data_IF_345960147196
#
_entry.id   IF_345960147196
#
_cell.length_a   1.000
_cell.length_b   1.000
_cell.length_c   1.000
_cell.angle_alpha   90.00
_cell.angle_beta   90.00
_cell.angle_gamma   90.00
#
_symmetry.space_group_name_H-M   'P 1'
#
loop_
_entity.id
_entity.type
_entity.pdbx_description
1 polymer ?
#
# COMPACT_ATOMS: atom_id res chain seq x y z
N UNK A 1 -3.35 -6.27 15.29
CA UNK A 1 -4.77 -5.53 15.31
C UNK A 1 -4.51 -5.18 16.60
N UNK A 2 -4.42 -3.55 16.65
CA UNK A 2 -4.52 -2.90 18.26
C UNK A 2 -5.83 -2.14 17.90
N UNK A 3 -6.38 -2.22 19.43
CA UNK A 3 -7.98 -2.06 19.61
C UNK A 3 -7.49 -1.45 20.92
N UNK A 4 -8.72 -0.47 21.55
CA UNK A 4 -8.57 0.05 22.89
C UNK A 4 -9.01 -1.15 23.70
N UNK A 5 -9.04 -1.28 25.10
CA UNK A 5 -9.62 -2.32 26.17
C UNK A 5 -11.10 -2.29 26.13
N UNK A 6 -11.34 -3.43 26.23
CA UNK A 6 -12.96 -3.63 26.23
C UNK A 6 -13.60 -2.20 27.20
N UNK A 7 -13.16 -2.20 28.44
CA UNK A 7 -13.55 -1.21 29.10
C UNK A 7 -14.02 0.04 28.57
N UNK A 8 -13.58 0.57 27.83
CA UNK A 8 -13.11 1.71 26.92
C UNK A 8 -13.53 1.97 25.67
N UNK A 9 -14.18 1.02 25.64
CA UNK A 9 -15.12 0.86 23.56
C UNK A 9 -16.35 1.13 23.88
N UNK A 10 -16.90 2.54 22.98
CA UNK A 10 -18.07 3.53 22.99
C UNK A 10 -18.94 2.31 22.54
N UNK A 11 -18.84 1.46 21.69
CA UNK A 11 -19.74 0.13 20.86
C UNK A 11 -19.05 -1.34 20.75
N UNK A 12 -19.99 -1.95 20.40
CA UNK A 12 -19.74 -3.42 19.73
C UNK A 12 -18.98 -3.24 19.33
N UNK A 13 -19.37 -2.58 18.03
CA UNK A 13 -18.51 -2.58 16.86
C UNK A 13 -17.86 -1.49 16.39
N UNK A 14 -16.34 -0.91 16.20
CA UNK A 14 -15.02 -0.07 15.95
C UNK A 14 -14.60 0.13 14.47
N UNK A 15 -14.45 1.04 13.71
CA UNK A 15 -13.63 1.51 12.57
C UNK A 15 -12.87 1.06 12.74
N UNK A 16 -11.95 0.50 11.67
CA UNK A 16 -10.28 0.17 11.61
C UNK A 16 -10.26 0.83 10.28
N UNK A 17 -8.52 1.08 10.77
CA UNK A 17 -8.51 1.68 9.76
C UNK A 17 -6.87 1.16 9.63
N UNK A 18 -6.23 0.17 8.43
CA UNK A 18 -5.50 -0.54 7.52
C UNK A 18 -4.45 0.45 7.18
N UNK A 19 -3.12 0.14 7.94
CA UNK A 19 -2.19 0.64 7.58
C UNK A 19 -1.26 0.09 6.84
N UNK A 20 -0.50 0.91 5.71
CA UNK A 20 0.01 0.00 4.71
C UNK A 20 1.38 0.59 4.22
N UNK A 21 2.49 0.25 5.23
CA UNK A 21 3.39 0.95 4.68
C UNK A 21 4.37 1.46 3.76
N UNK A 22 5.43 1.93 3.33
CA UNK A 22 5.80 2.32 2.11
C UNK A 22 7.09 1.63 1.90
N UNK A 23 7.79 1.32 0.14
CA UNK A 23 9.20 0.83 0.27
C UNK A 23 10.10 0.90 1.29
N UNK A 24 10.68 -0.38 1.76
CA UNK A 24 11.78 -0.17 2.42
C UNK A 24 11.38 -0.20 3.92
N UNK A 25 10.08 -0.38 4.30
CA UNK A 25 9.52 0.08 5.54
C UNK A 25 8.61 -1.58 6.44
N UNK A 26 8.34 -1.87 7.19
CA UNK A 26 7.55 -2.78 7.70
C UNK A 26 6.29 -1.58 8.58
N UNK A 27 5.63 -3.03 9.34
CA UNK A 27 4.37 -2.35 9.98
C UNK A 27 4.58 -1.25 10.89
N UNK A 28 5.97 -1.18 11.68
CA UNK A 28 6.60 -0.35 12.27
C UNK A 28 6.07 1.30 12.07
N UNK A 29 6.13 1.33 10.63
CA UNK A 29 5.86 2.65 10.31
C UNK A 29 4.16 2.57 10.79
N UNK A 30 3.96 2.55 10.68
CA UNK A 30 2.12 2.39 10.98
C UNK A 30 1.66 2.76 12.63
N UNK A 31 3.26 2.05 13.79
CA UNK A 31 2.83 2.28 14.83
C UNK A 31 2.60 3.84 15.52
N UNK A 32 3.48 4.44 15.09
CA UNK A 32 3.26 6.21 14.74
C UNK A 32 1.84 6.40 15.17
N UNK A 33 0.96 6.46 13.98
CA UNK A 33 -0.34 6.66 14.30
C UNK A 33 -1.48 6.07 14.77
N UNK A 34 -1.03 4.49 15.47
CA UNK A 34 -2.01 4.27 16.39
C UNK A 34 -2.41 4.76 17.80
N UNK A 35 -1.50 5.67 18.22
CA UNK A 35 -2.49 6.70 19.09
C UNK A 35 -3.16 7.58 18.66
N UNK A 36 -3.11 8.45 17.87
CA UNK A 36 -4.11 9.16 16.86
C UNK A 36 -5.28 8.46 16.63
N UNK A 37 -4.96 7.51 16.12
CA UNK A 37 -6.33 6.40 15.48
C UNK A 37 -7.40 5.97 17.20
N UNK A 38 -6.59 5.56 18.07
CA UNK A 38 -7.34 4.91 19.32
C UNK A 38 -7.82 6.28 20.10
N UNK A 39 -7.44 7.36 19.65
CA UNK A 39 -8.23 8.81 20.58
C UNK A 39 -9.19 8.82 20.06
N UNK A 40 -9.61 8.49 18.74
CA UNK A 40 -10.63 9.01 17.93
C UNK A 40 -11.65 7.70 17.74
N UNK A 41 -11.34 6.57 19.09
CA UNK A 41 -12.31 5.08 18.50
C UNK A 41 -11.97 4.77 17.41
N UNK A 42 -10.81 4.83 16.51
CA UNK A 42 -10.43 3.70 15.39
C UNK A 42 -9.96 2.60 15.85
N UNK A 43 -9.63 1.48 15.15
CA UNK A 43 -8.68 0.35 15.51
C UNK A 43 -7.51 0.57 14.47
N UNK A 44 -6.66 0.27 14.90
CA UNK A 44 -5.53 -0.20 14.14
C UNK A 44 -4.96 -1.48 13.65
N UNK A 45 -4.96 -1.50 12.35
CA UNK A 45 -4.38 -2.80 11.56
C UNK A 45 -3.02 -2.43 10.69
N UNK A 46 -2.13 -2.75 11.52
CA UNK A 46 -0.98 -3.02 10.70
C UNK A 46 -0.55 -4.16 10.87
N UNK A 47 0.71 -4.57 9.47
CA UNK A 47 0.87 -5.43 9.11
C UNK A 47 1.92 -5.24 8.01
N UNK A 48 2.86 -6.36 7.94
CA UNK A 48 4.10 -6.52 6.85
C UNK A 48 3.66 -6.99 5.94
N UNK A 49 3.53 -6.09 4.32
CA UNK A 49 3.27 -6.85 3.04
C UNK A 49 4.55 -8.26 3.11
N UNK A 50 3.78 -9.05 2.09
CA UNK A 50 4.98 -10.29 1.64
C UNK A 50 6.39 -9.50 0.84
N UNK A 51 7.81 -10.08 1.25
CA UNK A 51 8.59 -9.69 1.22
C UNK A 51 9.24 -8.39 1.79
N UNK A 52 8.33 -8.50 2.95
CA UNK A 52 8.66 -7.18 3.90
C UNK A 52 8.86 -7.41 5.26
N UNK A 53 9.86 -6.45 6.16
CA UNK A 53 9.23 -6.82 8.00
C UNK A 53 9.84 -8.30 8.58
N UNK A 54 8.80 -9.09 8.80
CA UNK A 54 8.90 -10.41 9.25
C UNK A 54 8.19 -11.24 8.46
N UNK A 55 7.36 -10.73 7.30
CA UNK A 55 6.45 -11.72 6.37
C UNK A 55 7.34 -12.55 5.38
N UNK A 56 7.20 -13.53 4.97
CA UNK A 56 8.11 -14.22 3.55
C UNK A 56 7.30 -13.20 2.73
N UNK A 57 8.73 -14.01 1.40
CA UNK A 57 8.57 -13.66 0.39
C UNK A 57 9.42 -13.19 0.18
N UNK A 58 10.20 -13.38 -1.40
CA UNK A 58 11.23 -13.19 -2.14
C UNK A 58 11.22 -11.32 -2.87
N UNK A 59 9.83 -11.10 -3.16
CA UNK A 59 10.08 -9.82 -4.16
C UNK A 59 8.81 -8.35 -3.37
N UNK A 60 9.42 -7.58 -3.44
CA UNK A 60 8.50 -6.43 -3.41
C UNK A 60 8.04 -5.87 -5.01
N UNK A 61 6.80 -5.40 -5.24
CA UNK A 61 6.10 -5.04 -6.70
C UNK A 61 5.57 -3.73 -6.80
N UNK A 62 5.78 -2.56 -5.45
CA UNK A 62 5.46 -1.51 -5.39
C UNK A 62 3.89 -1.25 -5.80
N UNK A 63 3.58 -2.48 -5.06
CA UNK A 63 1.67 -2.20 -5.25
C UNK A 63 1.01 -3.50 -5.99
N UNK A 64 1.96 -4.08 -7.06
CA UNK A 64 1.26 -4.97 -7.70
C UNK A 64 0.65 -5.98 -7.34
N UNK A 65 1.16 -7.16 -6.31
CA UNK A 65 1.46 -8.06 -5.90
C UNK A 65 0.82 -7.62 -4.20
N UNK A 66 0.99 -6.48 -3.61
CA UNK A 66 0.68 -5.82 -2.49
C UNK A 66 -0.39 -5.52 -2.43
N UNK A 67 -1.27 -5.34 -3.30
CA UNK A 67 -2.79 -5.40 -3.14
C UNK A 67 -3.76 -6.68 -3.07
N UNK A 68 -3.23 -7.55 -3.51
CA UNK A 68 -3.89 -9.41 -2.69
C UNK A 68 -3.65 -9.49 -1.61
N UNK A 69 -2.46 -8.47 -1.11
CA UNK A 69 -2.02 -9.06 0.37
C UNK A 69 -3.10 -8.12 1.30
N UNK A 70 -3.17 -6.97 0.73
CA UNK A 70 -4.40 -5.98 0.93
C UNK A 70 -5.89 -6.89 0.95
N UNK A 71 -6.12 -7.26 -0.14
CA UNK A 71 -7.49 -8.01 -0.29
C UNK A 71 -7.24 -9.15 1.04
N UNK A 72 -6.28 -10.41 1.02
CA UNK A 72 -6.56 -10.75 2.08
C UNK A 72 -6.89 -10.36 3.85
N UNK A 73 -6.30 -9.50 3.83
CA UNK A 73 -6.24 -8.35 5.40
C UNK A 73 -7.64 -8.23 5.70
N UNK A 74 -8.13 -7.49 4.38
CA UNK A 74 -9.80 -7.03 4.53
C UNK A 74 -10.88 -7.73 4.85
N UNK A 75 -10.37 -9.72 3.93
CA UNK A 75 -11.38 -10.65 3.83
C UNK A 75 -11.46 -10.61 5.11
N UNK A 76 -9.97 -11.22 5.93
CA UNK A 76 -9.55 -11.15 7.44
C UNK A 76 -10.60 -10.49 8.25
N UNK A 77 -10.41 -9.12 8.51
CA UNK A 77 -11.05 -7.98 9.16
C UNK A 77 -12.74 -7.89 8.87
N UNK A 78 -12.97 -8.36 7.88
CA UNK A 78 -14.50 -8.43 7.44
C UNK A 78 -15.28 -9.52 8.40
N UNK A 79 -14.58 -10.90 8.71
CA UNK A 79 -14.81 -11.63 9.42
C UNK A 79 -15.04 -11.79 10.74
N UNK A 80 -13.93 -10.61 11.51
CA UNK A 80 -13.28 -10.09 12.98
C UNK A 80 -15.04 -9.62 13.46
N UNK A 81 -15.13 -10.26 14.48
CA UNK A 81 -16.37 -9.92 15.70
C UNK A 81 -15.09 -8.08 16.30
N UNK A 82 -16.35 -7.52 16.14
CA UNK A 82 -15.78 -6.29 16.73
C UNK A 82 -15.52 -5.49 15.78
N UNK A 83 -15.32 -5.60 14.53
CA UNK A 83 -14.65 -4.72 13.10
C UNK A 83 -15.95 -4.27 12.77
N UNK A 84 -15.64 -2.93 12.81
CA UNK A 84 -17.00 -2.31 11.98
C UNK A 84 -16.29 -1.83 10.18
N UNK A 85 -16.57 -0.52 10.46
CA UNK A 85 -16.54 0.19 8.73
C UNK A 85 -14.75 0.30 9.02
N UNK A 86 -14.48 -0.54 7.39
CA UNK A 86 -12.86 -0.35 7.28
C UNK A 86 -12.69 1.28 6.33
N UNK A 87 -11.18 1.77 6.88
CA UNK A 87 -10.56 2.82 6.38
C UNK A 87 -9.46 2.13 5.69
N UNK A 88 -8.39 2.76 4.67
CA UNK A 88 -7.16 2.28 4.27
C UNK A 88 -6.55 3.47 4.37
N UNK A 89 -4.78 3.30 4.82
CA UNK A 89 -3.99 4.77 5.00
C UNK A 89 -3.11 3.95 4.57
N UNK A 90 -1.97 4.53 3.21
CA UNK A 90 -0.95 4.04 2.61
C UNK A 90 -0.46 5.68 2.43
N UNK A 91 1.09 5.25 2.43
CA UNK A 91 2.17 5.87 2.51
C UNK A 91 2.99 5.65 1.15
N UNK A 92 3.33 6.16 0.37
CA UNK A 92 4.08 5.78 -0.93
C UNK A 92 3.63 4.74 -1.39
N UNK A 93 4.37 3.48 -1.24
CA UNK A 93 4.36 2.35 -2.16
C UNK A 93 2.57 1.89 -1.52
N UNK A 94 2.32 2.04 0.15
CA UNK A 94 1.09 1.25 0.15
C UNK A 94 0.09 2.25 -0.27
N UNK A 95 0.36 3.45 -0.85
CA UNK A 95 -0.61 4.54 -1.38
C UNK A 95 -1.11 4.05 -2.58
N UNK A 96 0.04 3.76 -3.57
CA UNK A 96 -0.15 3.08 -4.45
C UNK A 96 -1.10 2.18 -4.55
N UNK A 97 -0.40 0.81 -3.47
CA UNK A 97 -1.21 -0.53 -3.48
C UNK A 97 -2.68 0.27 -3.19
N UNK A 98 -2.93 0.54 -2.44
CA UNK A 98 -4.53 1.38 -1.85
C UNK A 98 -4.93 1.74 -3.17
N UNK A 99 -4.48 2.76 -4.07
CA UNK A 99 -5.34 3.47 -5.12
C UNK A 99 -5.27 2.61 -6.07
N UNK A 100 -4.23 1.00 -6.30
CA UNK A 100 -4.47 0.08 -7.22
C UNK A 100 -6.06 -1.20 -6.84
N UNK A 101 -6.29 -0.54 -5.53
CA UNK A 101 -7.50 -1.66 -4.80
C UNK A 101 -8.56 -1.01 -4.36
N UNK A 102 -8.64 -0.10 -4.30
CA UNK A 102 -9.81 0.27 -3.88
C UNK A 102 -11.16 0.41 -4.58
N UNK A 103 -11.25 0.84 -5.75
CA UNK A 103 -12.11 1.23 -6.57
C UNK A 103 -12.66 -0.18 -6.88
N UNK A 104 -12.54 -1.50 -6.39
CA UNK A 104 -13.46 -2.42 -6.75
C UNK A 104 -13.87 -3.13 -5.51
N UNK A 105 -13.49 -2.27 -4.03
CA UNK A 105 -14.24 -2.93 -3.40
C UNK A 105 -14.72 -2.21 -2.29
N UNK A 106 -15.95 -2.20 -2.43
CA UNK A 106 -17.10 -1.68 -1.69
C UNK A 106 -17.12 -1.60 0.05
N UNK A 107 -16.60 -1.97 0.34
CA UNK A 107 -16.37 -2.80 2.20
C UNK A 107 -15.30 -1.54 2.83
N UNK A 108 -14.33 -0.53 1.71
CA UNK A 108 -13.48 0.22 2.46
C UNK A 108 -14.39 1.67 2.06
N UNK A 109 -14.52 2.54 3.10
CA UNK A 109 -15.57 3.07 3.58
C UNK A 109 -14.36 4.65 3.62
N UNK A 110 -13.23 4.81 3.70
CA UNK A 110 -12.43 5.94 3.43
C UNK A 110 -10.79 5.59 3.23
N UNK A 111 -9.99 6.00 2.93
CA UNK A 111 -9.02 6.31 2.11
C UNK A 111 -7.91 7.63 2.49
N UNK A 112 -6.68 7.04 2.70
CA UNK A 112 -5.50 8.36 2.92
C UNK A 112 -4.40 7.85 1.98
N UNK A 113 -4.21 8.75 0.94
CA UNK A 113 -3.35 7.92 -0.22
C UNK A 113 -2.51 9.32 0.17
N UNK A 114 -1.30 8.39 1.15
CA UNK A 114 0.21 9.78 0.87
C UNK A 114 1.11 9.65 0.20
N UNK A 115 1.30 10.14 -0.60
CA UNK A 115 2.63 10.14 -1.64
C UNK A 115 2.67 9.33 -2.73
N UNK A 116 1.61 9.02 -3.23
CA UNK A 116 1.62 7.88 -3.91
C UNK A 116 2.25 8.43 -5.28
N UNK A 117 3.22 7.44 -5.98
CA UNK A 117 3.18 7.53 -7.78
C UNK A 117 2.22 7.70 -8.02
N UNK A 118 1.85 8.36 -9.48
CA UNK A 118 1.37 7.99 -10.31
C UNK A 118 1.51 7.46 -11.96
N UNK A 119 2.73 6.80 -12.17
CA UNK A 119 2.86 6.03 -12.79
C UNK A 119 4.71 6.20 -12.62
N UNK A 120 4.87 4.67 -12.72
CA UNK A 120 6.09 4.15 -12.23
C UNK A 120 7.24 4.76 -13.32
N UNK A 121 7.24 4.28 -14.38
CA UNK A 121 8.22 4.75 -15.61
C UNK A 121 8.70 6.52 -15.11
N UNK A 122 7.60 6.90 -14.77
CA UNK A 122 7.41 8.61 -14.79
C UNK A 122 8.54 8.69 -13.08
N UNK A 123 8.25 8.31 -12.27
CA UNK A 123 9.17 8.16 -11.00
C UNK A 123 10.14 7.83 -11.43
N UNK A 124 10.69 6.76 -11.88
CA UNK A 124 11.95 5.97 -12.35
C UNK A 124 12.84 6.98 -13.40
N UNK A 125 12.43 8.04 -14.13
CA UNK A 125 12.26 8.81 -14.85
C UNK A 125 13.10 9.90 -14.28
N UNK A 126 12.35 10.69 -13.51
CA UNK A 126 12.97 11.78 -12.04
C UNK A 126 13.70 11.29 -11.39
N UNK A 127 13.75 9.96 -10.84
CA UNK A 127 14.60 9.74 -10.29
C UNK A 127 16.08 9.86 -10.56
N UNK A 128 16.03 9.15 -11.46
CA UNK A 128 17.75 9.02 -12.32
C UNK A 128 17.84 10.43 -12.89
N UNK A 129 16.92 11.20 -12.78
CA UNK A 129 16.95 12.79 -13.47
C UNK A 129 18.14 13.77 -12.10
N UNK A 130 17.86 13.09 -10.67
CA UNK A 130 18.20 13.42 -9.30
C UNK A 130 19.50 13.47 -9.57
N UNK A 131 19.97 11.87 -10.08
CA UNK A 131 21.49 11.56 -10.53
C UNK A 131 22.35 12.33 -11.43
N UNK A 132 22.97 13.20 -11.07
CA UNK A 132 23.76 14.11 -11.62
C UNK A 132 24.87 13.65 -12.94
N UNK A 133 24.41 14.01 -14.01
CA UNK A 133 25.67 13.52 -15.54
C UNK A 133 25.09 11.71 -15.94
N UNK A 134 23.61 11.82 -15.63
CA UNK A 134 23.18 10.65 -16.75
C UNK A 134 21.92 11.31 -17.82
N UNK A 135 22.59 10.77 -19.24
CA UNK A 135 21.84 11.57 -20.42
C UNK A 135 21.02 10.45 -20.10
N UNK A 136 19.51 11.18 -20.67
CA UNK A 136 18.24 10.85 -21.04
C UNK A 136 17.91 9.63 -21.51
N UNK A 137 18.71 9.55 -22.87
CA UNK A 137 18.57 8.00 -23.63
C UNK A 137 19.22 6.95 -22.74
N UNK A 138 20.15 7.09 -21.96
CA UNK A 138 20.53 5.82 -21.06
C UNK A 138 19.90 5.80 -20.42
N UNK A 139 19.05 6.44 -19.46
CA UNK A 139 18.21 5.90 -18.52
C UNK A 139 17.14 5.24 -19.24
N UNK A 140 16.56 5.33 -20.75
CA UNK A 140 15.17 4.48 -21.36
C UNK A 140 15.89 3.64 -21.34
N UNK A 141 17.63 3.09 -22.17
CA UNK A 141 17.81 2.38 -22.41
C UNK A 141 17.97 1.12 -21.28
N UNK A 142 18.49 1.71 -19.98
CA UNK A 142 18.51 1.21 -18.42
C UNK A 142 17.18 0.74 -18.02
N UNK A 143 16.18 1.32 -18.43
CA UNK A 143 14.66 1.12 -18.34
C UNK A 143 14.78 -0.19 -18.79
N UNK A 144 14.48 -0.35 -20.03
CA UNK A 144 14.11 -1.62 -21.24
C UNK A 144 14.72 -2.60 -20.46
N UNK A 145 16.13 -2.48 -20.58
CA UNK A 145 16.65 -3.98 -19.82
C UNK A 145 16.07 -4.36 -18.49
N UNK A 146 15.97 -3.92 -17.52
CA UNK A 146 15.54 -4.22 -16.00
C UNK A 146 14.25 -4.26 -16.35
N UNK A 147 13.05 -3.71 -16.76
CA UNK A 147 12.18 -3.95 -17.18
C UNK A 147 11.96 -6.02 -17.74
N UNK A 148 12.59 -5.66 -18.48
CA UNK A 148 12.77 -7.09 -18.69
C UNK A 148 13.31 -8.13 -18.40
N UNK A 149 14.20 -7.98 -17.25
CA UNK A 149 14.63 -8.73 -16.07
C UNK A 149 13.51 -9.09 -15.33
N UNK A 150 12.88 -8.23 -15.15
CA UNK A 150 12.18 -7.95 -13.53
C UNK A 150 10.60 -8.59 -14.37
N UNK A 151 10.48 -8.60 -15.43
CA UNK A 151 9.28 -9.54 -16.69
C UNK A 151 9.63 -10.70 -16.16
N UNK A 152 10.59 -11.27 -16.54
CA UNK A 152 10.96 -12.95 -16.58
C UNK A 152 11.24 -13.31 -15.11
N UNK A 153 11.83 -12.40 -14.67
CA UNK A 153 11.62 -13.36 -12.89
C UNK A 153 10.43 -12.98 -12.42
N UNK A 154 9.61 -12.21 -12.26
CA UNK A 154 9.25 -11.57 -11.28
C UNK A 154 7.16 -11.52 -11.84
N UNK A 155 7.30 -11.77 -13.04
CA UNK A 155 6.08 -11.67 -13.75
C UNK A 155 5.58 -10.36 -13.81
N UNK A 156 6.20 -9.38 -13.66
CA UNK A 156 5.34 -8.23 -13.45
C UNK A 156 5.87 -7.18 -14.52
N UNK A 157 4.96 -6.83 -15.45
CA UNK A 157 5.20 -5.74 -16.39
C UNK A 157 5.28 -4.02 -15.46
N UNK A 158 6.48 -3.71 -15.40
CA UNK A 158 6.62 -2.18 -14.62
C UNK A 158 5.56 -0.72 -15.98
N UNK A 159 5.72 -1.62 -17.51
CA UNK A 159 4.62 -0.09 -17.76
C UNK A 159 3.57 -0.30 -16.78
N UNK A 160 2.52 -1.55 -16.04
CA UNK A 160 1.32 -1.51 -15.79
C UNK A 160 1.11 -1.09 -14.52
N UNK A 161 2.28 -0.34 -13.88
CA UNK A 161 2.66 0.28 -12.59
C UNK A 161 1.96 1.60 -12.76
N UNK A 162 0.76 1.49 -12.90
CA UNK A 162 0.22 3.21 -13.30
C UNK A 162 -1.64 3.40 -12.20
N UNK A 163 -0.44 3.48 -10.83
CA UNK A 163 -2.00 4.22 -10.36
C UNK A 163 -2.65 4.98 -10.22
N UNK A 164 -2.60 6.20 -11.20
CA UNK A 164 -3.41 7.15 -11.36
C UNK A 164 -4.87 6.53 -12.35
N UNK A 165 -4.28 5.63 -13.31
CA UNK A 165 -5.41 4.87 -14.16
C UNK A 165 -6.66 4.32 -12.91
N UNK A 166 -6.09 3.73 -11.98
CA UNK A 166 -6.91 3.56 -10.97
C UNK A 166 -8.13 4.24 -10.37
N UNK A 167 -7.29 5.25 -9.61
CA UNK A 167 -8.04 6.26 -9.23
C UNK A 167 -9.34 7.33 -10.18
N UNK A 168 -9.03 6.92 -11.26
CA UNK A 168 -10.02 7.44 -12.31
C UNK A 168 -11.56 6.74 -11.91
N UNK A 169 -10.99 5.57 -11.68
CA UNK A 169 -12.27 4.58 -11.01
C UNK A 169 -12.79 4.21 -10.19
N UNK A 170 -12.66 5.09 -9.14
CA UNK A 170 -13.27 5.46 -7.88
C UNK A 170 -14.40 6.74 -7.70
N UNK A 171 -15.22 5.91 -7.91
CA UNK A 171 -16.86 6.79 -7.70
C UNK A 171 -16.69 7.30 -6.14
#
# INVERSE_FOLDING_TARGET
FIQPLDSFRPSKTMPVVIYLHGNSSSREEGMQYVPLLLKHNINAFIFDFAGSGLSEGEYISLGYNEKDDLEIVINFLSNQPGVGRIGVWGRSMGAATAMMYIYKDNRIKASIIDSAFGDFKVLAKQLCKKVKNVPEFLVDVVYYFVKGSIKDRCKLDLDTLRPVDYAKLCQ
#
